data_IF_344608951743
#
_entry.id   IF_344608951743
#
_cell.length_a   1.000
_cell.length_b   1.000
_cell.length_c   1.000
_cell.angle_alpha   90.00
_cell.angle_beta   90.00
_cell.angle_gamma   90.00
#
_symmetry.space_group_name_H-M   'P 1'
#
loop_
_entity.id
_entity.type
_entity.pdbx_description
1 polymer ?
#
# COMPACT_ATOMS: atom_id res chain seq x y z
N UNK A 1 2.27 29.43 -0.44
CA UNK A 1 1.67 28.72 0.04
C UNK A 1 1.86 28.71 1.44
N UNK A 2 0.74 29.41 2.42
CA UNK A 2 1.19 29.30 4.33
C UNK A 2 1.42 28.48 4.83
N UNK A 3 2.39 28.45 5.48
CA UNK A 3 3.38 27.97 6.82
C UNK A 3 2.32 26.77 7.29
N UNK A 4 1.41 27.26 8.06
CA UNK A 4 0.10 26.21 8.40
C UNK A 4 0.12 25.80 7.00
N UNK A 5 -0.24 25.50 5.90
CA UNK A 5 -0.86 24.48 5.29
C UNK A 5 0.75 23.55 5.37
N UNK A 6 1.50 23.94 4.69
CA UNK A 6 2.70 23.02 4.92
C UNK A 6 3.02 21.71 6.13
N UNK A 7 2.55 22.47 7.48
CA UNK A 7 2.39 21.84 9.01
C UNK A 7 1.33 20.51 9.02
N UNK A 8 0.64 21.37 8.47
CA UNK A 8 -0.50 20.32 8.05
C UNK A 8 -0.34 19.02 7.53
N UNK A 9 -0.20 19.67 6.25
CA UNK A 9 1.00 18.52 5.02
C UNK A 9 1.82 17.47 5.90
N UNK A 10 2.78 17.90 6.44
CA UNK A 10 3.65 16.79 6.93
C UNK A 10 2.59 15.86 8.47
N UNK A 11 1.98 16.57 9.09
CA UNK A 11 1.47 15.60 10.19
C UNK A 11 0.27 14.53 9.09
N UNK A 12 -0.61 15.29 8.00
CA UNK A 12 -1.13 14.21 7.68
C UNK A 12 -0.78 12.93 6.67
N UNK A 13 0.31 13.64 6.53
CA UNK A 13 1.25 12.69 5.51
C UNK A 13 2.13 11.10 6.36
N UNK A 14 1.87 12.09 7.77
CA UNK A 14 3.18 11.54 9.09
C UNK A 14 1.73 10.29 9.52
N UNK A 15 0.98 10.81 9.84
CA UNK A 15 -0.65 9.80 9.80
C UNK A 15 -0.67 8.67 8.68
N UNK A 16 -1.41 9.11 7.85
CA UNK A 16 -1.75 8.03 6.73
C UNK A 16 -0.57 7.21 6.43
N UNK A 17 0.61 7.99 6.76
CA UNK A 17 2.21 6.70 6.15
C UNK A 17 1.80 5.71 7.46
N UNK A 18 1.87 6.10 8.64
CA UNK A 18 2.10 5.06 9.88
C UNK A 18 0.58 4.09 9.73
N UNK A 19 -0.48 4.23 9.47
CA UNK A 19 -1.57 3.48 9.20
C UNK A 19 -1.38 2.52 8.02
N UNK A 20 -1.04 3.98 6.60
CA UNK A 20 -0.93 2.71 5.69
C UNK A 20 -0.24 1.52 5.88
N UNK A 21 1.33 1.61 6.52
CA UNK A 21 2.49 0.84 7.15
C UNK A 21 1.84 -0.10 7.84
N UNK A 22 1.10 -0.14 8.97
CA UNK A 22 0.49 -1.13 10.31
C UNK A 22 -0.72 -1.97 9.23
N UNK A 23 -0.89 -1.56 8.25
CA UNK A 23 -2.28 -2.25 7.45
C UNK A 23 -1.59 -2.73 6.13
N UNK A 24 -0.65 -2.81 6.40
CA UNK A 24 0.29 -3.28 5.13
C UNK A 24 0.50 -3.02 3.97
N UNK A 25 -0.88 -1.89 3.82
CA UNK A 25 -0.38 -1.89 2.08
C UNK A 25 0.80 -1.09 1.72
N UNK A 26 1.88 -0.60 2.52
CA UNK A 26 3.18 -0.24 1.94
C UNK A 26 3.89 -0.79 1.47
N UNK A 27 3.66 -2.36 1.39
CA UNK A 27 4.03 -3.37 0.75
C UNK A 27 3.72 -4.00 -0.77
N UNK A 28 2.61 -3.38 -0.61
CA UNK A 28 1.98 -3.52 -2.09
C UNK A 28 2.69 -2.90 -3.19
N UNK A 29 3.36 -1.20 -2.87
CA UNK A 29 3.80 -0.31 -3.63
C UNK A 29 5.40 -1.23 -4.30
N UNK A 30 5.79 -2.09 -3.80
CA UNK A 30 7.36 -2.92 -3.99
C UNK A 30 6.82 -4.55 -4.66
N UNK A 31 5.49 -5.13 -3.84
CA UNK A 31 4.69 -6.26 -4.91
C UNK A 31 4.40 -6.33 -6.07
N UNK A 32 3.45 -4.94 -6.60
CA UNK A 32 3.33 -5.11 -8.07
C UNK A 32 4.50 -5.13 -8.76
N UNK A 33 5.74 -4.32 -8.73
CA UNK A 33 6.86 -4.34 -9.49
C UNK A 33 7.28 -5.56 -9.77
N UNK A 34 7.52 -6.16 -8.63
CA UNK A 34 8.36 -7.77 -8.01
C UNK A 34 7.41 -8.67 -9.01
N UNK A 35 6.37 -8.71 -8.68
CA UNK A 35 5.60 -9.54 -9.65
C UNK A 35 5.55 -9.19 -11.09
N UNK A 36 5.85 -8.28 -11.28
CA UNK A 36 5.63 -7.93 -12.94
C UNK A 36 7.28 -8.41 -13.60
N UNK A 37 7.95 -8.03 -12.51
CA UNK A 37 9.16 -8.54 -12.79
C UNK A 37 9.56 -10.27 -12.67
N UNK A 38 8.73 -10.71 -11.82
CA UNK A 38 8.49 -12.44 -12.25
C UNK A 38 7.73 -12.75 -13.70
N UNK A 39 7.41 -11.92 -14.18
CA UNK A 39 6.33 -12.23 -15.23
C UNK A 39 4.82 -12.09 -15.33
N UNK A 40 4.91 -11.67 -14.07
CA UNK A 40 2.44 -11.02 -14.27
C UNK A 40 2.60 -9.88 -15.25
N UNK A 41 1.44 -10.31 -15.29
CA UNK A 41 0.73 -9.11 -16.50
C UNK A 41 0.34 -8.08 -15.04
N UNK A 42 0.63 -6.84 -15.66
CA UNK A 42 0.72 -5.63 -14.78
C UNK A 42 -0.87 -5.74 -13.96
N UNK A 43 -2.13 -6.63 -14.44
CA UNK A 43 -3.37 -6.68 -13.62
C UNK A 43 -3.59 -7.56 -13.11
N UNK A 44 -2.99 -8.74 -13.34
CA UNK A 44 -2.47 -10.18 -12.26
C UNK A 44 -1.57 -9.69 -11.06
N UNK A 45 -0.71 -8.85 -11.32
CA UNK A 45 0.37 -8.06 -10.33
C UNK A 45 -0.24 -7.62 -9.55
N UNK A 46 -1.32 -6.37 -9.79
CA UNK A 46 -2.39 -5.46 -9.03
C UNK A 46 -3.61 -6.44 -8.31
N UNK A 47 -3.67 -7.27 -8.75
CA UNK A 47 -4.90 -8.67 -8.05
C UNK A 47 -4.70 -9.18 -7.06
N UNK A 48 -3.01 -9.76 -7.37
CA UNK A 48 -2.36 -10.36 -6.35
C UNK A 48 -1.74 -9.76 -5.19
N UNK A 49 -2.07 -8.81 -5.25
CA UNK A 49 -0.84 -7.74 -4.28
C UNK A 49 -2.44 -7.55 -3.29
N UNK A 50 -3.53 -7.06 -4.18
CA UNK A 50 -4.59 -6.98 -3.28
C UNK A 50 -5.18 -8.16 -2.87
N UNK A 51 -4.80 -9.22 -3.03
CA UNK A 51 -5.15 -10.48 -2.30
C UNK A 51 -4.50 -11.15 -1.18
N UNK A 52 -3.64 -10.71 -1.10
CA UNK A 52 -2.15 -10.53 -0.10
C UNK A 52 -2.72 -9.94 0.63
N UNK A 53 -3.53 -8.81 0.54
CA UNK A 53 -3.85 -7.95 1.86
C UNK A 53 -5.26 -7.94 2.29
N UNK A 54 -6.17 -9.56 2.14
CA UNK A 54 -7.26 -9.72 2.44
C UNK A 54 -6.92 -10.72 3.51
N UNK A 55 -6.91 -10.64 5.03
CA UNK A 55 -7.27 -11.49 5.53
C UNK A 55 -7.83 -13.01 5.04
N UNK A 56 -7.19 -14.40 5.50
CA UNK A 56 -7.79 -15.48 4.93
C UNK A 56 -8.76 -15.59 6.05
N UNK A 57 -10.02 -15.29 5.07
CA UNK A 57 -11.45 -15.25 5.30
C UNK A 57 -11.55 -17.03 6.10
N UNK A 58 -11.11 -18.31 5.82
CA UNK A 58 -11.12 -19.71 5.84
C UNK A 58 -11.05 -19.83 7.49
N UNK A 59 -12.12 -19.18 8.59
CA UNK A 59 -12.06 -20.46 9.48
C UNK A 59 -12.04 -21.75 9.56
N UNK A 60 -10.55 -22.40 10.16
CA UNK A 60 -10.63 -23.90 9.91
C UNK A 60 -11.71 -24.49 10.16
#
# INVERSE_FOLDING_TARGET
>A
MSVSTIFILLLLGALAGYISGLVGIGGSVILVPTLVLLGFSQYRAQGTSLALLIPPSHKP
#
